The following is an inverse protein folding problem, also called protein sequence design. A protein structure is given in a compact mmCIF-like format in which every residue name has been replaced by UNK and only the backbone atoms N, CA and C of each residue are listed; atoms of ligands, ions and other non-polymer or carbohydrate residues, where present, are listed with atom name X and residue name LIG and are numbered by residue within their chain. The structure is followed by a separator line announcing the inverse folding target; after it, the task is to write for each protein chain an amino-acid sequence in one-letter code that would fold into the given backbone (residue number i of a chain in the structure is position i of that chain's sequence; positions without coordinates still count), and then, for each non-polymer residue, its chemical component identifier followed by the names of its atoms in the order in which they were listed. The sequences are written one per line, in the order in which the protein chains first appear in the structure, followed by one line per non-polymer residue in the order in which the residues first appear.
data_IF_194715989972
#
_entry.id   IF_194715989972
#
_cell.length_a   1.000
_cell.length_b   1.000
_cell.length_c   1.000
_cell.angle_alpha   90.00
_cell.angle_beta   90.00
_cell.angle_gamma   90.00
#
_symmetry.space_group_name_H-M   'P 1'
#
loop_
_entity.id
_entity.type
_entity.pdbx_description
1 polymer ?
#
# COMPACT_ATOMS: atom_id res chain seq x y z
N UNK A 1 -13.58 4.81 -12.92
CA UNK A 1 -12.44 4.74 -12.03
C UNK A 1 -11.21 5.29 -13.34
N UNK A 2 -10.53 6.65 -13.35
CA UNK A 2 -9.54 6.53 -14.39
C UNK A 2 -8.20 6.37 -13.72
N UNK A 3 -8.05 6.38 -12.45
CA UNK A 3 -6.93 6.42 -11.67
C UNK A 3 -6.87 5.26 -10.70
N UNK A 4 -5.63 4.74 -10.33
CA UNK A 4 -6.04 4.26 -9.22
C UNK A 4 -5.22 4.59 -8.33
N UNK A 5 -5.16 5.25 -7.34
CA UNK A 5 -4.07 5.75 -6.72
C UNK A 5 -4.54 5.48 -5.17
N UNK A 6 -5.65 5.61 -4.87
CA UNK A 6 -6.20 5.42 -3.12
C UNK A 6 -7.76 4.89 -2.98
N UNK A 7 -8.22 4.68 -2.06
CA UNK A 7 -9.48 4.26 -2.01
C UNK A 7 -10.73 5.56 -2.73
N UNK A 8 -10.19 6.51 -2.62
CA UNK A 8 -10.99 7.67 -2.80
C UNK A 8 -11.48 7.25 -4.38
N UNK A 9 -10.42 6.84 -5.30
CA UNK A 9 -10.45 7.04 -7.08
C UNK A 9 -11.51 5.24 -6.96
N UNK A 10 -11.89 4.46 -6.26
CA UNK A 10 -12.85 3.48 -6.73
C UNK A 10 -14.37 3.85 -6.66
N UNK A 11 -15.12 3.57 -7.40
CA UNK A 11 -16.36 4.09 -7.61
C UNK A 11 -17.05 3.21 -6.80
N UNK A 12 -16.78 1.67 -6.96
CA UNK A 12 -17.74 0.67 -6.36
C UNK A 12 -16.41 -0.34 -5.37
N UNK A 13 -16.79 -0.51 -4.64
CA UNK A 13 -15.66 -1.51 -3.89
C UNK A 13 -16.29 -2.75 -4.32
N UNK A 14 -17.21 -3.25 -4.06
CA UNK A 14 -18.11 -4.64 -3.98
C UNK A 14 -17.61 -5.30 -5.21
N UNK A 15 -17.90 -4.52 -6.75
CA UNK A 15 -17.77 -4.91 -7.90
C UNK A 15 -15.71 -5.18 -7.86
N UNK A 16 -15.22 -4.21 -7.55
CA UNK A 16 -13.66 -4.49 -7.23
C UNK A 16 -13.23 -5.70 -6.92
N UNK A 17 -13.30 -5.87 -5.42
CA UNK A 17 -13.63 -7.04 -4.54
C UNK A 17 -14.07 -8.25 -5.28
N UNK A 18 -14.86 -8.27 -5.94
CA UNK A 18 -15.44 -9.33 -6.67
C UNK A 18 -14.80 -9.77 -7.77
N UNK A 19 -14.36 -8.62 -8.70
CA UNK A 19 -13.30 -8.53 -9.79
C UNK A 19 -12.12 -9.30 -9.77
N UNK A 20 -11.51 -8.41 -8.43
CA UNK A 20 -10.02 -9.27 -7.68
C UNK A 20 -10.21 -10.93 -7.50
N UNK A 21 -11.33 -11.07 -7.05
CA UNK A 21 -11.15 -12.43 -6.75
C UNK A 21 -11.95 -13.27 -7.81
N UNK A 22 -12.24 -12.89 -9.02
CA UNK A 22 -12.21 -13.86 -10.15
C UNK A 22 -11.48 -13.67 -10.97
N UNK A 23 -10.15 -12.89 -11.02
CA UNK A 23 -8.87 -12.90 -11.48
C UNK A 23 -8.09 -13.95 -10.95
N UNK A 24 -7.90 -13.45 -9.34
CA UNK A 24 -7.37 -14.43 -8.48
C UNK A 24 -7.62 -16.34 -8.84
N UNK A 25 -9.08 -16.39 -8.99
CA UNK A 25 -9.48 -18.12 -9.32
C UNK A 25 -8.90 -18.54 -10.90
N UNK A 26 -9.49 -17.23 -11.86
CA UNK A 26 -9.08 -17.66 -13.28
C UNK A 26 -8.05 -16.91 -13.91
N UNK A 27 -6.45 -16.84 -13.30
CA UNK A 27 -5.86 -15.80 -13.60
C UNK A 27 -5.49 -15.85 -15.38
N UNK A 28 -5.75 -17.27 -15.94
CA UNK A 28 -5.26 -16.72 -17.28
C UNK A 28 -7.08 -16.71 -18.54
N UNK A 29 -7.82 -16.46 -17.70
CA UNK A 29 -8.85 -15.92 -18.30
C UNK A 29 -9.10 -14.47 -19.45
N UNK A 30 -8.06 -13.65 -18.50
CA UNK A 30 -8.02 -12.24 -18.96
C UNK A 30 -6.65 -11.89 -20.13
N UNK A 31 -6.04 -13.00 -19.94
CA UNK A 31 -4.93 -13.08 -21.02
C UNK A 31 -4.75 -12.05 -22.37
N UNK A 32 -6.35 -11.88 -23.05
CA UNK A 32 -6.77 -11.60 -24.40
C UNK A 32 -6.88 -9.93 -23.74
N UNK A 33 -7.07 -9.58 -23.00
CA UNK A 33 -7.67 -8.01 -22.25
C UNK A 33 -6.14 -6.89 -22.23
N UNK A 34 -5.08 -7.55 -22.45
CA UNK A 34 -3.58 -6.85 -22.49
C UNK A 34 -2.74 -6.56 -23.92
N UNK A 35 -3.89 -7.63 -24.66
CA UNK A 35 -2.95 -7.87 -26.28
C UNK A 35 -2.43 -6.43 -26.74
N UNK A 36 -1.40 -5.88 -27.44
CA UNK A 36 -1.54 -5.28 -27.58
C UNK A 36 -1.60 -3.85 -27.21
N UNK A 37 -1.06 -3.78 -25.46
CA UNK A 37 -1.11 -2.72 -24.48
C UNK A 37 0.40 -2.80 -23.76
N UNK A 38 0.43 -2.02 -23.76
CA UNK A 38 1.86 -1.77 -22.99
C UNK A 38 1.37 -0.88 -21.20
N UNK A 39 2.32 -1.59 -20.15
CA UNK A 39 2.28 -1.44 -18.50
C UNK A 39 3.50 -1.00 -18.59
N UNK A 40 3.80 0.98 -18.34
CA UNK A 40 5.19 1.16 -18.04
C UNK A 40 4.97 1.09 -16.64
N UNK A 41 6.10 0.55 -15.66
CA UNK A 41 6.42 0.50 -14.07
C UNK A 41 7.48 1.78 -14.30
N UNK A 42 7.53 2.70 -13.50
CA UNK A 42 8.05 3.73 -12.64
C UNK A 42 8.67 3.88 -11.38
N UNK A 43 9.93 3.33 -11.36
CA UNK A 43 10.46 3.39 -9.91
C UNK A 43 10.93 4.62 -9.55
N UNK A 44 10.86 4.91 -8.58
CA UNK A 44 11.63 6.46 -7.56
C UNK A 44 12.22 6.08 -6.47
N UNK A 45 12.00 4.36 -5.73
CA UNK A 45 12.49 3.89 -4.96
C UNK A 45 12.61 2.16 -5.43
N UNK A 46 13.55 1.60 -5.16
CA UNK A 46 13.77 0.13 -5.38
C UNK A 46 13.08 -1.05 -4.93
N UNK A 47 12.30 -1.66 -5.70
CA UNK A 47 11.54 -2.91 -4.85
C UNK A 47 11.29 -4.03 -5.64
N UNK A 48 12.09 -5.23 -5.03
CA UNK A 48 11.89 -6.47 -5.81
C UNK A 48 10.39 -6.89 -6.32
N UNK A 49 9.71 -7.06 -4.81
CA UNK A 49 8.34 -7.92 -5.25
C UNK A 49 7.78 -7.14 -5.93
N UNK A 50 7.24 -5.79 -5.58
CA UNK A 50 6.13 -5.35 -6.30
C UNK A 50 6.52 -4.96 -8.33
N UNK A 51 8.10 -5.04 -8.29
CA UNK A 51 8.37 -5.36 -9.74
C UNK A 51 7.38 -6.54 -10.27
N UNK A 52 8.29 -7.78 -9.40
CA UNK A 52 8.03 -8.72 -10.28
C UNK A 52 6.58 -9.21 -10.26
N UNK A 53 5.79 -9.04 -8.99
CA UNK A 53 4.24 -9.23 -9.03
C UNK A 53 3.57 -8.32 -10.12
N UNK A 54 3.44 -7.38 -10.24
CA UNK A 54 3.27 -6.05 -11.31
C UNK A 54 3.49 -6.74 -12.46
N UNK A 55 5.09 -7.10 -12.95
CA UNK A 55 5.46 -7.89 -14.16
C UNK A 55 4.59 -9.00 -14.34
N UNK A 56 4.01 -9.78 -13.45
CA UNK A 56 3.58 -10.66 -13.68
C UNK A 56 2.27 -10.82 -13.75
N UNK A 57 1.58 -9.66 -13.48
CA UNK A 57 0.13 -9.39 -13.67
C UNK A 57 -0.11 -8.70 -14.52
N UNK A 58 0.75 -7.88 -15.30
CA UNK A 58 0.55 -7.62 -16.97
C UNK A 58 0.72 -9.02 -17.79
N UNK A 59 1.75 -9.66 -17.36
CA UNK A 59 2.03 -10.57 -18.35
C UNK A 59 1.13 -11.84 -18.53
N UNK A 60 0.05 -11.99 -17.54
CA UNK A 60 -1.08 -12.54 -17.19
C UNK A 60 -2.20 -12.19 -17.91
N UNK A 61 -2.42 -10.90 -17.77
CA UNK A 61 -3.29 -10.05 -18.93
C UNK A 61 -2.56 -10.30 -20.31
N UNK A 62 -1.49 -10.41 -20.77
CA UNK A 62 -1.44 -10.67 -21.97
C UNK A 62 -0.87 -8.83 -22.70
N UNK A 63 -0.30 -8.05 -21.42
CA UNK A 63 0.37 -6.95 -21.76
C UNK A 63 1.78 -7.27 -21.48
N UNK A 64 2.52 -6.11 -22.70
CA UNK A 64 4.01 -5.79 -22.56
C UNK A 64 3.94 -5.44 -21.67
N UNK A 65 5.39 -5.35 -21.35
CA UNK A 65 5.90 -4.00 -19.72
C UNK A 65 7.22 -3.52 -19.80
N UNK A 66 7.71 -2.16 -19.56
CA UNK A 66 8.63 -1.90 -19.98
C UNK A 66 8.60 -1.38 -18.17
N UNK A 67 9.74 -1.76 -18.07
CA UNK A 67 10.44 -1.45 -16.36
C UNK A 67 11.70 -0.56 -16.20
N UNK A 68 11.37 0.68 -15.47
CA UNK A 68 12.40 1.76 -15.34
C UNK A 68 12.70 2.35 -13.54
N UNK A 69 13.77 2.46 -13.60
CA UNK A 69 14.01 3.06 -12.19
C UNK A 69 14.59 4.79 -12.28
N UNK A 70 14.47 5.43 -12.18
CA UNK A 70 14.83 7.30 -12.18
C UNK A 70 15.76 6.91 -11.55
N UNK A 71 16.94 7.30 -11.86
CA UNK A 71 18.52 7.65 -11.77
C UNK A 71 19.04 6.57 -11.84
N UNK A 72 18.57 5.54 -11.89
CA UNK A 72 19.92 4.34 -12.08
C UNK A 72 19.39 3.82 -13.56
N UNK A 73 17.95 3.62 -13.83
CA UNK A 73 18.41 2.51 -15.41
C UNK A 73 18.14 4.52 -16.43
N UNK A 74 17.42 5.75 -15.42
CA UNK A 74 17.22 6.66 -16.26
C UNK A 74 17.71 7.41 -15.78
N UNK A 75 17.70 8.75 -16.48
CA UNK A 75 18.01 10.01 -15.84
C UNK A 75 17.40 10.80 -14.38
N UNK A 76 18.25 11.36 -13.62
CA UNK A 76 17.27 11.87 -12.66
C UNK A 76 16.28 13.12 -13.37
N UNK A 77 14.97 13.54 -12.57
CA UNK A 77 13.95 14.18 -12.89
C UNK A 77 13.50 15.38 -11.91
N UNK A 78 13.44 16.60 -12.45
CA UNK A 78 13.55 17.42 -11.53
C UNK A 78 11.91 17.87 -11.48
N UNK A 79 11.38 17.76 -10.12
CA UNK A 79 10.08 17.36 -9.80
C UNK A 79 9.45 19.13 -8.94
N UNK A 80 10.25 19.31 -8.90
CA UNK A 80 9.89 21.25 -8.62
C UNK A 80 9.76 22.21 -9.64
N UNK A 81 8.51 22.89 -9.76
CA UNK A 81 7.70 23.73 -10.48
C UNK A 81 8.59 25.14 -10.41
N UNK A 82 8.53 25.93 -11.67
CA UNK A 82 9.07 27.43 -11.79
C UNK A 82 11.13 27.36 -11.47
N UNK A 83 11.45 26.14 -11.25
CA UNK A 83 13.12 26.25 -11.11
C UNK A 83 13.35 26.29 -12.71
N UNK A 84 14.94 26.75 -12.96
CA UNK A 84 15.69 26.88 -13.91
C UNK A 84 16.41 25.42 -14.14
N UNK A 85 16.38 25.01 -15.30
CA UNK A 85 16.72 23.35 -15.90
C UNK A 85 18.52 23.15 -15.88
N UNK A 86 19.21 24.18 -14.97
CA UNK A 86 20.56 24.43 -15.00
C UNK A 86 21.41 23.50 -13.65
N UNK A 87 20.52 22.26 -13.21
CA UNK A 87 20.87 21.44 -12.24
C UNK A 87 21.46 20.07 -12.63
N UNK A 88 21.63 19.05 -12.02
CA UNK A 88 21.75 17.75 -12.21
C UNK A 88 20.81 16.92 -13.12
N UNK A 89 19.23 17.57 -13.18
CA UNK A 89 18.55 16.54 -13.47
C UNK A 89 18.28 17.40 -14.95
N UNK A 90 18.13 16.08 -15.92
CA UNK A 90 18.41 16.19 -17.46
C UNK A 90 16.74 16.61 -18.01
N UNK A 91 15.72 16.37 -17.16
CA UNK A 91 14.52 16.59 -17.83
C UNK A 91 13.29 16.89 -16.75
N UNK A 92 12.48 17.58 -16.38
CA UNK A 92 11.54 17.83 -15.74
C UNK A 92 10.49 16.96 -15.96
N UNK A 93 9.83 16.53 -14.85
CA UNK A 93 8.77 15.86 -14.70
C UNK A 93 7.30 15.63 -15.28
N UNK A 94 7.16 17.06 -15.77
CA UNK A 94 6.11 17.46 -16.89
C UNK A 94 6.58 16.93 -17.77
N UNK A 95 7.84 17.05 -19.04
CA UNK A 95 8.14 16.61 -19.99
C UNK A 95 7.79 14.73 -20.11
N UNK A 96 8.78 14.38 -19.04
CA UNK A 96 8.52 12.91 -18.60
C UNK A 96 7.62 12.36 -18.83
N UNK A 97 6.16 12.48 -17.97
CA UNK A 97 4.69 12.59 -17.88
C UNK A 97 4.31 12.69 -19.46
N UNK A 98 4.65 13.37 -20.05
CA UNK A 98 3.65 13.49 -21.38
C UNK A 98 4.46 12.68 -22.07
N UNK A 99 5.91 12.70 -22.22
CA UNK A 99 6.42 11.91 -23.22
C UNK A 99 6.03 10.15 -22.64
N UNK A 100 6.04 9.70 -21.44
CA UNK A 100 5.89 8.22 -21.40
C UNK A 100 3.98 8.17 -21.78
N UNK A 101 3.38 8.84 -21.62
CA UNK A 101 1.83 8.54 -21.84
C UNK A 101 1.76 8.16 -23.23
N UNK A 102 2.52 8.22 -23.90
CA UNK A 102 2.82 8.42 -25.35
C UNK A 102 2.91 6.93 -25.77
N UNK A 103 4.12 6.68 -25.39
CA UNK A 103 4.74 4.86 -25.50
C UNK A 103 3.95 3.77 -24.72
N UNK A 104 2.82 4.42 -23.49
CA UNK A 104 2.88 3.19 -22.65
C UNK A 104 1.25 3.29 -22.54
N UNK A 105 0.17 2.75 -22.13
CA UNK A 105 -1.50 2.25 -21.94
C UNK A 105 -1.73 2.61 -20.91
N UNK A 106 -0.51 2.19 -19.79
CA UNK A 106 -0.99 2.16 -18.50
C UNK A 106 0.29 2.75 -17.42
N UNK A 107 0.35 3.21 -16.73
CA UNK A 107 1.30 3.81 -16.16
C UNK A 107 1.54 3.07 -14.23
N UNK A 108 2.17 2.64 -13.89
CA UNK A 108 2.25 1.93 -12.69
C UNK A 108 3.29 2.91 -12.10
N UNK A 109 3.40 3.27 -11.04
CA UNK A 109 4.50 4.58 -9.87
C UNK A 109 4.37 3.81 -9.00
N UNK A 110 5.71 3.81 -8.48
CA UNK A 110 6.14 4.05 -6.72
C UNK A 110 6.86 4.95 -6.51
N UNK A 111 6.27 5.84 -5.33
CA UNK A 111 6.79 6.69 -4.95
C UNK A 111 6.64 6.93 -3.15
N UNK A 112 7.93 6.53 -2.78
CA UNK A 112 8.17 6.04 -1.42
C UNK A 112 8.21 7.24 -1.00
N UNK A 113 7.77 7.81 0.26
CA UNK A 113 8.11 8.65 1.37
C UNK A 113 9.47 9.01 1.45
N UNK A 114 9.59 10.06 1.74
CA UNK A 114 11.70 10.81 2.17
C UNK A 114 11.54 10.77 3.45
N UNK A 115 10.65 10.57 4.53
CA UNK A 115 10.91 10.91 5.79
C UNK A 115 11.54 12.28 6.29
N UNK A 116 11.61 13.15 5.50
CA UNK A 116 12.33 14.16 6.09
C UNK A 116 11.30 15.32 5.92
N UNK A 117 10.41 15.35 5.71
CA UNK A 117 9.39 16.42 5.36
C UNK A 117 7.91 16.04 5.48
N UNK A 118 7.22 15.76 6.57
CA UNK A 118 6.17 15.46 6.57
C UNK A 118 5.03 15.79 5.36
N UNK A 119 5.00 17.35 5.00
CA UNK A 119 4.30 18.10 4.30
C UNK A 119 4.44 18.04 3.10
N UNK A 120 6.05 17.86 2.62
CA UNK A 120 6.23 17.04 1.60
C UNK A 120 5.85 15.85 0.65
N UNK A 121 6.21 14.93 1.81
CA UNK A 121 5.77 13.81 1.86
C UNK A 121 3.90 13.09 1.28
N UNK A 122 2.96 14.15 2.15
CA UNK A 122 2.04 14.54 2.34
C UNK A 122 1.23 14.88 0.78
N UNK A 123 2.00 16.17 0.38
CA UNK A 123 1.64 16.07 -1.11
C UNK A 123 1.85 15.43 -2.14
N UNK A 124 2.32 14.24 -2.05
CA UNK A 124 2.71 13.55 -3.11
C UNK A 124 2.24 13.92 -4.43
N UNK A 125 3.57 15.32 -4.73
CA UNK A 125 3.80 16.05 -5.94
C UNK A 125 3.96 15.09 -6.97
N UNK A 126 4.71 14.12 -6.87
CA UNK A 126 5.24 13.36 -8.11
C UNK A 126 4.07 12.54 -8.47
N UNK A 127 3.59 11.58 -7.80
CA UNK A 127 2.11 10.91 -7.70
C UNK A 127 1.37 12.05 -9.07
N UNK A 128 0.65 12.93 -8.12
CA UNK A 128 -0.37 13.75 -8.69
C UNK A 128 -0.06 14.42 -9.82
N UNK A 129 1.13 14.93 -10.53
CA UNK A 129 1.95 15.19 -11.82
C UNK A 129 1.95 14.25 -12.58
N UNK A 130 1.94 13.21 -12.11
CA UNK A 130 1.77 11.75 -13.47
C UNK A 130 0.19 11.58 -13.59
N UNK A 131 -0.57 11.58 -12.73
CA UNK A 131 -2.18 11.82 -13.19
C UNK A 131 -2.66 12.73 -14.15
N UNK A 132 -1.95 14.30 -13.81
CA UNK A 132 -2.52 15.18 -14.66
C UNK A 132 -1.62 15.41 -16.09
N UNK A 133 -0.54 15.09 -15.54
CA UNK A 133 0.04 15.30 -17.43
C UNK A 133 0.15 14.37 -17.74
N UNK A 134 0.38 12.50 -17.68
CA UNK A 134 0.57 11.89 -18.42
C UNK A 134 -0.59 11.67 -19.31
N UNK A 135 -1.54 11.80 -19.53
CA UNK A 135 -2.84 11.73 -20.05
C UNK A 135 -3.77 10.05 -20.15
N UNK A 136 -2.63 9.02 -19.37
CA UNK A 136 -3.29 7.57 -19.56
C UNK A 136 -3.79 7.50 -17.91
N UNK A 137 -3.99 6.57 -17.89
CA UNK A 137 -4.39 6.01 -16.31
C UNK A 137 -3.15 5.45 -15.61
N UNK A 138 -3.29 5.96 -14.05
CA UNK A 138 -2.08 5.83 -13.25
C UNK A 138 -2.46 4.97 -12.35
N UNK A 139 -1.62 3.93 -11.74
CA UNK A 139 -1.68 3.24 -10.83
C UNK A 139 -0.62 3.63 -9.91
N UNK A 140 -0.84 3.54 -8.54
CA UNK A 140 0.21 3.84 -7.61
C UNK A 140 0.36 2.15 -7.21
N UNK A 141 1.88 2.44 -7.55
CA UNK A 141 2.39 0.63 -6.69
C UNK A 141 2.68 0.77 -5.59
N UNK A 142 2.68 1.67 -4.82
CA UNK A 142 3.51 2.73 -3.41
C UNK A 142 3.62 4.13 -3.37
N UNK A 143 2.33 5.06 -2.75
CA UNK A 143 2.85 6.35 -2.51
C UNK A 143 3.71 6.94 -1.18
N UNK A 144 3.77 7.87 -0.83
CA UNK A 144 3.89 8.37 0.34
C UNK A 144 2.86 8.57 1.32
N UNK A 145 2.01 8.18 0.86
CA UNK A 145 0.99 7.90 1.71
C UNK A 145 -0.05 6.89 2.26
N UNK A 146 -0.53 6.44 0.35
CA UNK A 146 -0.88 5.23 0.14
C UNK A 146 -0.55 4.02 -0.37
N UNK A 147 -1.07 2.86 -0.36
CA UNK A 147 -0.87 1.89 -0.97
C UNK A 147 -1.89 0.89 -0.97
N UNK A 148 -2.55 1.31 -2.54
CA UNK A 148 -3.80 0.92 -2.60
C UNK A 148 -3.91 -0.73 -2.72
N UNK A 149 -3.41 -1.18 -3.71
CA UNK A 149 -2.96 -2.64 -4.15
C UNK A 149 -2.60 -3.63 -3.28
N UNK A 150 -1.65 -3.48 -2.00
CA UNK A 150 -1.53 -3.94 -0.67
C UNK A 150 -2.95 -3.92 -0.16
N UNK A 151 -4.07 -2.89 0.41
CA UNK A 151 -5.30 -2.79 0.90
C UNK A 151 -6.03 -3.82 0.36
N UNK A 152 -6.11 -3.85 -1.01
CA UNK A 152 -7.22 -4.61 -1.57
C UNK A 152 -6.49 -6.24 -1.67
N UNK A 153 -5.53 -6.43 -1.34
CA UNK A 153 -5.23 -7.81 -1.11
C UNK A 153 -5.31 -8.21 -0.03
N UNK A 154 -5.29 -7.19 1.06
CA UNK A 154 -5.98 -7.66 2.67
C UNK A 154 -7.12 -7.93 2.69
N UNK A 155 -8.08 -6.85 2.20
CA UNK A 155 -9.27 -7.14 1.91
C UNK A 155 -9.63 -7.93 1.41
N UNK A 156 -8.84 -8.75 0.46
CA UNK A 156 -9.14 -10.18 -0.23
C UNK A 156 -8.77 -11.34 0.73
N UNK A 157 -8.07 -10.83 1.09
CA UNK A 157 -7.70 -12.09 2.38
C UNK A 157 -8.80 -11.81 3.61
N UNK A 158 -8.75 -10.96 4.27
CA UNK A 158 -10.36 -10.79 5.58
C UNK A 158 -11.79 -11.25 4.31
N UNK A 159 -12.21 -10.79 3.42
CA UNK A 159 -13.16 -11.61 2.89
C UNK A 159 -12.97 -13.06 2.76
N UNK A 160 -12.31 -13.82 2.19
CA UNK A 160 -11.61 -15.10 2.24
C UNK A 160 -12.27 -15.77 3.25
N UNK A 161 -11.50 -15.31 4.92
CA UNK A 161 -11.33 -16.43 6.06
C UNK A 161 -12.02 -15.47 6.76
N UNK A 162 -13.14 -14.37 6.69
CA UNK A 162 -13.87 -13.71 8.28
C UNK A 162 -15.39 -14.56 7.91
N UNK A 163 -16.01 -15.02 8.83
CA UNK A 163 -16.62 -15.81 9.82
C UNK A 163 -18.25 -14.85 10.10
N UNK A 164 -18.35 -13.59 9.59
CA UNK A 164 -19.38 -12.53 10.00
C UNK A 164 -19.06 -11.68 9.36
N UNK A 165 -19.94 -10.96 8.86
CA UNK A 165 -20.10 -9.81 8.30
C UNK A 165 -18.85 -8.43 8.78
N UNK A 166 -18.89 -7.88 9.85
CA UNK A 166 -18.58 -7.20 10.76
C UNK A 166 -17.01 -8.04 11.44
N UNK A 167 -16.11 -8.87 10.79
CA UNK A 167 -15.20 -9.03 11.56
C UNK A 167 -14.35 -7.95 12.52
N UNK A 168 -13.99 -8.15 13.80
CA UNK A 168 -12.97 -7.38 14.25
C UNK A 168 -11.95 -8.05 13.77
N UNK A 169 -11.02 -6.42 13.20
CA UNK A 169 -9.75 -6.63 12.50
C UNK A 169 -8.60 -5.41 13.44
N UNK A 170 -7.75 -6.43 13.71
CA UNK A 170 -6.28 -5.31 14.56
C UNK A 170 -5.21 -5.03 13.52
N UNK A 171 -5.10 -3.84 13.56
CA UNK A 171 -3.92 -3.15 12.97
C UNK A 171 -2.78 -2.82 13.96
N UNK A 172 -1.74 -3.69 13.69
CA UNK A 172 -0.51 -3.26 14.69
C UNK A 172 0.69 -3.51 14.57
N UNK A 173 1.58 -2.96 14.98
CA UNK A 173 3.46 -3.23 14.38
C UNK A 173 3.89 -3.21 15.45
N UNK A 174 5.24 -3.90 15.53
CA UNK A 174 6.48 -3.78 16.48
C UNK A 174 7.43 -1.82 16.28
N UNK A 175 8.37 -1.87 17.54
CA UNK A 175 8.82 -0.88 17.21
C UNK A 175 10.20 -1.03 16.34
N UNK A 176 10.14 -0.38 15.94
CA UNK A 176 11.14 -0.41 14.51
C UNK A 176 12.13 0.67 14.90
N UNK A 177 13.64 0.42 14.98
CA UNK A 177 14.27 1.65 15.09
C UNK A 177 14.51 2.57 14.68
N UNK A 178 14.07 2.65 12.82
CA UNK A 178 13.72 3.55 11.89
C UNK A 178 12.26 3.95 11.96
N UNK A 179 12.23 5.08 11.11
CA UNK A 179 10.68 5.53 10.43
C UNK A 179 10.16 4.95 9.44
N UNK A 180 9.44 4.28 10.17
CA UNK A 180 8.81 3.56 8.81
C UNK A 180 7.73 4.90 7.89
N UNK A 181 7.21 4.32 6.45
CA UNK A 181 6.24 4.72 5.70
C UNK A 181 4.51 4.34 6.62
N UNK A 182 3.63 5.66 6.39
CA UNK A 182 2.41 5.63 6.81
C UNK A 182 1.46 4.56 5.65
N UNK A 183 1.69 4.49 4.72
CA UNK A 183 1.61 4.48 3.53
C UNK A 183 0.02 3.13 3.37
N UNK A 184 1.13 1.87 3.97
CA UNK A 184 0.16 0.72 4.40
C UNK A 184 -0.74 0.95 5.20
N UNK A 185 -0.27 1.32 6.37
CA UNK A 185 -1.34 1.48 7.81
C UNK A 185 -2.39 2.25 7.76
N UNK A 186 -2.24 3.57 6.89
CA UNK A 186 -3.29 4.63 6.25
C UNK A 186 -4.29 3.80 5.26
N UNK A 187 -3.60 3.01 3.92
CA UNK A 187 -4.63 2.53 3.07
C UNK A 187 -5.70 1.39 4.11
N UNK A 188 -4.45 0.49 4.47
CA UNK A 188 -5.51 -0.36 5.13
C UNK A 188 -6.44 0.49 6.23
N UNK A 189 -6.55 1.34 7.34
CA UNK A 189 -7.55 2.18 7.90
C UNK A 189 -8.40 2.39 6.96
N UNK A 190 -8.39 3.24 5.90
CA UNK A 190 -9.05 3.11 4.88
C UNK A 190 -10.08 2.33 4.29
N UNK A 191 -9.50 1.70 4.46
CA UNK A 191 -10.08 0.21 2.95
C UNK A 191 -10.92 -0.64 4.21
N UNK A 192 -10.65 -1.13 5.53
CA UNK A 192 -11.04 -1.72 6.87
C UNK A 192 -12.80 -0.62 7.31
N UNK A 193 -12.32 0.44 7.45
CA UNK A 193 -13.56 1.26 7.80
C UNK A 193 -14.76 1.55 6.55
N UNK A 194 -14.09 1.14 4.99
CA UNK A 194 -14.73 1.67 3.95
C UNK A 194 -15.93 -0.09 3.83
N UNK A 195 -15.33 -0.98 4.22
CA UNK A 195 -15.80 -2.49 4.54
C UNK A 195 -16.63 -2.88 5.77
N UNK A 196 -16.70 -1.24 6.96
CA UNK A 196 -17.14 -1.95 8.02
C UNK A 196 -16.80 -3.04 8.99
N UNK A 197 -15.52 -3.04 8.37
CA UNK A 197 -15.00 -3.94 10.18
C UNK A 197 -14.83 -2.96 11.27
N UNK A 198 -14.51 -3.63 12.30
CA UNK A 198 -14.39 -3.16 13.52
C UNK A 198 -12.91 -3.03 14.22
N UNK A 199 -12.55 -2.09 13.83
CA UNK A 199 -11.22 -1.89 13.12
C UNK A 199 -10.78 -0.97 14.90
N UNK A 200 -9.54 -2.09 15.18
CA UNK A 200 -8.75 -1.62 16.32
C UNK A 200 -7.43 -1.22 15.81
N UNK A 201 -7.01 -0.12 16.51
CA UNK A 201 -5.54 0.03 15.99
C UNK A 201 -4.62 0.02 17.52
N UNK A 202 -3.53 -0.65 17.25
CA UNK A 202 -2.71 -0.99 18.44
C UNK A 202 -1.59 -1.17 18.18
N UNK A 203 -0.41 -0.17 18.92
CA UNK A 203 0.82 0.17 18.60
C UNK A 203 1.71 0.51 19.97
N UNK A 204 3.11 0.27 20.22
CA UNK A 204 3.38 1.25 21.17
C UNK A 204 3.29 2.15 21.60
N UNK A 205 3.53 2.62 22.98
CA UNK A 205 3.35 3.97 22.70
C UNK A 205 4.83 5.05 22.38
N UNK A 206 4.44 5.76 21.90
CA UNK A 206 5.49 6.93 21.38
C UNK A 206 6.89 6.75 22.21
N UNK A 207 7.93 5.62 22.65
CA UNK A 207 9.20 6.53 23.25
C UNK A 207 9.61 7.80 22.72
N UNK A 208 9.65 9.01 23.51
CA UNK A 208 10.35 10.25 23.75
C UNK A 208 11.37 10.13 23.95
N UNK A 209 11.84 9.92 22.91
CA UNK A 209 13.60 9.89 22.35
C UNK A 209 13.80 11.24 21.75
N UNK A 210 14.08 12.24 22.17
CA UNK A 210 14.67 13.57 21.88
C UNK A 210 14.72 13.51 19.90
N UNK A 211 14.24 14.50 19.38
CA UNK A 211 14.90 15.35 18.18
C UNK A 211 13.43 14.44 17.01
N UNK A 212 13.04 14.79 16.50
CA UNK A 212 12.11 14.85 15.14
C UNK A 212 11.26 12.74 15.00
N UNK A 213 10.55 13.27 16.14
CA UNK A 213 9.66 12.19 15.96
C UNK A 213 8.25 12.63 15.18
N UNK A 214 8.69 11.62 13.62
CA UNK A 214 7.16 12.25 13.63
C UNK A 214 6.01 11.18 14.28
N UNK A 215 5.70 11.65 15.46
CA UNK A 215 4.94 11.35 16.18
C UNK A 215 3.55 10.78 15.62
N UNK A 216 2.97 9.95 15.47
CA UNK A 216 2.13 10.12 14.84
C UNK A 216 0.36 10.32 15.61
N UNK A 217 1.16 11.98 15.21
CA UNK A 217 -0.52 12.90 15.63
C UNK A 217 -1.37 12.55 14.02
N UNK A 218 -2.82 11.95 14.71
CA UNK A 218 -4.40 11.71 14.04
C UNK A 218 -3.91 12.37 12.69
N UNK A 219 -4.09 11.54 11.43
CA UNK A 219 -4.72 12.34 10.55
C UNK A 219 -5.65 13.23 10.57
N UNK A 220 -6.17 14.69 10.14
CA UNK A 220 -7.36 14.60 10.60
C UNK A 220 -8.47 14.31 9.79
N UNK A 221 -8.24 13.45 8.82
CA UNK A 221 -9.73 12.49 8.59
C UNK A 221 -10.44 11.57 8.69
N UNK A 222 -9.56 10.63 9.80
CA UNK A 222 -9.83 9.55 10.52
C UNK A 222 -10.62 9.99 11.71
N UNK A 223 -11.68 10.31 12.64
CA UNK A 223 -12.50 10.43 13.59
C UNK A 223 -12.58 9.10 14.08
N UNK A 224 -11.41 8.62 14.64
CA UNK A 224 -11.08 7.48 15.49
C UNK A 224 -12.34 7.24 17.04
N UNK A 225 -13.37 6.25 16.97
CA UNK A 225 -13.43 6.06 18.63
C UNK A 225 -12.54 5.42 19.18
N UNK A 226 -11.95 6.46 20.35
CA UNK A 226 -11.09 6.02 20.87
C UNK A 226 -11.95 4.90 21.95
N UNK A 227 -11.25 3.26 21.43
CA UNK A 227 -11.31 1.89 22.26
C UNK A 227 -10.22 1.77 23.22
N UNK A 228 -10.16 1.57 24.48
CA UNK A 228 -9.41 1.87 25.34
C UNK A 228 -8.04 0.80 25.35
N UNK A 229 -7.04 1.06 25.33
CA UNK A 229 -5.63 0.44 25.46
C UNK A 229 -5.63 -0.48 25.87
N UNK A 230 -5.75 -1.65 25.79
CA UNK A 230 -5.38 -3.11 26.54
C UNK A 230 -4.06 -2.98 26.41
N UNK A 231 -3.52 -3.41 27.65
CA UNK A 231 -2.15 -3.43 28.06
C UNK A 231 -2.12 -4.45 28.54
N UNK A 232 -1.59 -5.48 28.35
CA UNK A 232 -1.12 -6.78 28.49
C UNK A 232 -2.33 -7.76 28.30
N UNK A 233 -2.19 -8.71 27.95
CA UNK A 233 -2.45 -10.39 27.94
C UNK A 233 -3.30 -10.58 26.92
N UNK A 234 -2.67 -11.48 25.71
CA UNK A 234 -3.40 -12.01 24.50
C UNK A 234 -4.35 -12.70 24.94
N UNK A 235 -5.54 -12.30 24.50
CA UNK A 235 -6.82 -13.46 24.36
C UNK A 235 -6.82 -14.63 23.49
N UNK A 236 -6.57 -15.85 23.84
CA UNK A 236 -6.40 -17.09 23.21
C UNK A 236 -7.94 -17.67 22.51
N UNK A 237 -8.66 -16.76 22.16
CA UNK A 237 -9.44 -17.41 20.68
C UNK A 237 -9.75 -15.89 19.67
N UNK A 238 -8.93 -16.71 18.25
CA UNK A 238 -9.97 -16.13 17.33
C UNK A 238 -10.25 -14.47 17.23
N UNK A 239 -8.41 -13.77 16.90
CA UNK A 239 -8.78 -12.49 16.12
C UNK A 239 -8.07 -12.62 14.67
N UNK A 240 -8.03 -12.24 13.73
CA UNK A 240 -7.63 -11.64 12.50
C UNK A 240 -6.34 -10.55 12.62
N UNK A 241 -5.63 -11.34 12.97
CA UNK A 241 -4.16 -10.10 13.13
C UNK A 241 -3.20 -9.96 11.62
N UNK A 242 -3.90 -8.76 11.37
CA UNK A 242 -3.05 -8.30 10.16
C UNK A 242 -1.82 -7.62 10.78
N UNK A 243 -0.72 -8.68 11.11
CA UNK A 243 0.95 -8.39 11.14
C UNK A 243 1.67 -8.04 10.03
N UNK A 244 1.90 -6.45 9.88
CA UNK A 244 3.01 -5.62 8.86
C UNK A 244 4.41 -6.41 9.76
N UNK A 245 4.87 -7.75 9.37
CA UNK A 245 5.88 -7.72 9.80
C UNK A 245 7.05 -6.83 9.37
N UNK A 246 7.74 -6.25 9.89
CA UNK A 246 9.26 -5.85 9.38
C UNK A 246 9.92 -6.51 9.96
N UNK A 247 10.63 -7.63 9.91
CA UNK A 247 11.90 -8.42 10.14
C UNK A 247 12.68 -7.68 10.49
N UNK A 248 12.92 -7.38 12.00
CA UNK A 248 14.44 -7.38 12.73
C UNK A 248 15.18 -8.50 13.20
N UNK A 249 16.18 -8.57 12.22
CA UNK A 249 17.14 -9.40 12.70
C UNK A 249 17.79 -9.04 13.77
N UNK A 250 17.57 -9.94 14.83
CA UNK A 250 18.34 -10.03 16.24
C UNK A 250 19.54 -11.10 15.89
N UNK A 251 20.46 -10.11 15.99
CA UNK A 251 22.20 -10.75 16.04
C UNK A 251 22.43 -11.10 17.44
N UNK A 252 21.83 -12.22 17.53
CA UNK A 252 22.30 -12.98 18.97
C UNK A 252 23.33 -14.15 18.65
N UNK A 253 24.20 -14.24 18.93
CA UNK A 253 25.29 -15.59 18.59
C UNK A 253 24.74 -16.39 19.52
N UNK A 254 24.44 -17.42 19.06
CA UNK A 254 23.83 -18.57 19.13
C UNK A 254 23.30 -19.74 18.09
N UNK A 255 24.17 -20.69 17.50
CA UNK A 255 24.13 -21.59 16.50
C UNK A 255 22.69 -22.57 16.86
N UNK A 256 21.55 -22.42 16.22
CA UNK A 256 20.40 -23.23 15.90
C UNK A 256 19.94 -23.50 14.33
N UNK A 257 19.67 -24.26 14.31
CA UNK A 257 19.27 -24.60 12.97
C UNK A 257 18.31 -24.51 12.26
N UNK A 258 17.90 -23.97 10.97
CA UNK A 258 16.98 -23.18 10.19
C UNK A 258 15.27 -24.07 11.18
N UNK A 259 14.59 -23.15 11.54
CA UNK A 259 13.52 -23.65 11.80
C UNK A 259 12.35 -23.54 9.92
N UNK A 260 11.72 -24.27 10.15
CA UNK A 260 10.90 -24.49 8.68
C UNK A 260 10.03 -23.21 8.62
N UNK A 261 9.49 -22.91 8.19
CA UNK A 261 8.31 -21.19 7.57
C UNK A 261 7.14 -22.29 7.90
N UNK A 262 6.47 -21.98 8.47
CA UNK A 262 4.86 -21.98 9.10
C UNK A 262 4.64 -20.67 8.73
N UNK A 263 3.74 -20.89 7.94
CA UNK A 263 2.48 -19.71 7.37
C UNK A 263 1.71 -19.31 8.89
N UNK A 264 1.69 -17.73 8.94
CA UNK A 264 0.97 -17.20 10.13
C UNK A 264 -0.24 -17.81 9.87
N UNK A 265 -1.51 -18.41 10.77
CA UNK A 265 -2.66 -18.70 10.76
C UNK A 265 -3.50 -17.07 11.32
N UNK A 266 -3.81 -17.53 10.47
CA UNK A 266 -4.94 -16.25 10.65
C UNK A 266 -5.84 -16.54 11.47
N UNK A 267 -6.45 -15.80 12.56
CA UNK A 267 -7.45 -16.42 13.41
C UNK A 267 -8.93 -15.25 13.31
N UNK A 268 -9.92 -15.70 13.36
CA UNK A 268 -11.01 -14.49 13.03
C UNK A 268 -11.95 -14.66 14.53
N UNK A 269 -11.99 -14.03 15.07
CA UNK A 269 -13.25 -14.21 16.37
C UNK A 269 -14.55 -12.78 16.07
N UNK A 270 -15.58 -13.68 16.08
CA UNK A 270 -16.90 -12.75 15.80
C UNK A 270 -17.90 -13.12 18.17
N UNK A 271 -17.39 -11.98 18.37
CA UNK A 271 -18.14 -11.35 19.55
C UNK A 271 -19.55 -11.64 18.55
N UNK A 272 -20.97 -12.17 19.28
CA UNK A 272 -22.34 -11.82 18.89
C UNK A 272 -22.86 -11.00 20.03
N UNK A 273 -22.94 -9.68 19.88
CA UNK A 273 -23.65 -8.76 20.36
C UNK A 273 -24.72 -9.46 21.27
N UNK A 274 -25.18 -9.75 22.29
CA UNK A 274 -26.41 -10.08 22.91
C UNK A 274 -27.19 -9.02 22.72
N UNK A 275 -28.41 -9.45 21.81
CA UNK A 275 -29.99 -9.18 21.04
C UNK A 275 -30.60 -8.82 22.68
N UNK A 276 -30.91 -7.63 23.55
CA UNK A 276 -32.00 -7.78 24.55
C UNK A 276 -31.97 -6.07 24.40
N UNK A 277 -33.35 -5.54 24.55
CA UNK A 277 -34.45 -5.58 24.61
C UNK A 277 -34.91 -4.80 25.01
N UNK A 278 -36.33 -4.83 24.10
CA UNK A 278 -37.71 -3.81 24.17
C UNK A 278 -37.46 -2.36 23.68
#
# INVERSE_FOLDING_TARGET
MRHFTRLADVTNLGILIERAFECKRTPHAWRTMGIGRTLGMLFFNPSLRTRVSTHRSATLLGMDVISMTVGSETWQLETRDGVVMDGAAAEHIREAAAVLGRYVDVLGIRTFAQLQNREEDYAETILKRFCTDAGIPIVSLESATHHPLQSLADVMTIEQFKRCRRPRVVLTWALHPKALPQAVANSFAEWALAMEYDLVISHPPATSSTNNSLTARQSPTIKMKRSKVLSSSMPKTGQVTATMGTYSRVTGNGKSPPKKWSVPTMATSCTAFPSGVT
#
